data_IF_046554043795
#
_entry.id   IF_046554043795
#
_cell.length_a   1.000
_cell.length_b   1.000
_cell.length_c   1.000
_cell.angle_alpha   90.00
_cell.angle_beta   90.00
_cell.angle_gamma   90.00
#
_symmetry.space_group_name_H-M   'P 1'
#
loop_
_entity.id
_entity.type
_entity.pdbx_description
1 polymer ?
#
# COMPACT_ATOMS: atom_id res chain seq x y z
N UNK A 1 2.02 -6.80 -4.64
CA UNK A 1 1.20 -7.36 -3.89
C UNK A 1 0.99 -7.70 -2.69
N UNK A 2 -0.45 -7.65 -2.21
CA UNK A 2 -0.96 -7.25 -0.63
C UNK A 2 -1.27 -8.98 -0.65
N UNK A 3 -1.43 -9.48 0.93
CA UNK A 3 -1.94 -10.75 0.97
C UNK A 3 -2.65 -10.63 2.53
N UNK A 4 -3.74 -11.59 2.85
CA UNK A 4 -4.19 -11.40 4.31
C UNK A 4 -4.95 -12.95 4.62
N UNK A 5 -3.82 -13.47 5.65
CA UNK A 5 -4.12 -14.63 6.06
C UNK A 5 -3.61 -15.85 4.77
N UNK A 6 -2.62 -15.49 3.88
CA UNK A 6 -2.18 -15.73 2.70
C UNK A 6 -2.91 -15.85 1.76
N UNK A 7 -4.19 -14.81 1.52
CA UNK A 7 -5.15 -14.82 0.84
C UNK A 7 -4.85 -13.52 0.10
N UNK A 8 -4.71 -13.27 -1.22
CA UNK A 8 -4.56 -12.24 -2.45
C UNK A 8 -5.83 -11.58 -2.33
N UNK A 9 -5.43 -9.70 -1.76
CA UNK A 9 -6.39 -8.90 -1.11
C UNK A 9 -5.56 -7.86 -2.56
N UNK A 10 -4.70 -7.61 -3.30
CA UNK A 10 -4.34 -6.31 -4.12
C UNK A 10 -3.03 -7.24 -4.67
N UNK A 11 -3.31 -6.71 -6.22
CA UNK A 11 -2.30 -7.75 -6.92
C UNK A 11 -1.89 -6.78 -8.60
N UNK A 12 -1.15 -5.80 -8.58
CA UNK A 12 -0.98 -5.27 -9.52
C UNK A 12 0.54 -4.65 -9.49
N UNK A 13 1.31 -4.10 -10.92
CA UNK A 13 2.41 -3.66 -11.18
C UNK A 13 2.22 -1.64 -10.92
N UNK A 14 3.18 -1.09 -10.43
CA UNK A 14 3.66 0.04 -10.51
C UNK A 14 3.54 0.96 -12.08
N UNK A 15 3.51 -0.11 -12.95
CA UNK A 15 3.09 0.85 -14.33
C UNK A 15 1.90 1.32 -14.20
N UNK A 16 1.06 0.64 -13.76
CA UNK A 16 -0.81 0.97 -13.57
C UNK A 16 -0.72 2.59 -12.83
N UNK A 17 0.39 2.94 -12.23
CA UNK A 17 0.21 4.32 -11.41
C UNK A 17 -0.22 5.12 -12.95
N UNK A 18 -1.42 6.33 -12.21
CA UNK A 18 -1.89 7.09 -12.77
C UNK A 18 -0.95 8.48 -12.68
N UNK A 19 -0.08 8.69 -11.93
CA UNK A 19 1.06 9.63 -11.77
C UNK A 19 2.63 8.66 -11.40
N UNK A 20 3.17 8.68 -12.29
CA UNK A 20 4.94 7.87 -11.62
C UNK A 20 5.67 8.53 -10.97
N UNK A 21 6.49 7.66 -10.60
CA UNK A 21 7.16 8.36 -9.75
C UNK A 21 7.72 9.98 -9.18
N UNK A 22 8.57 10.67 -11.12
CA UNK A 22 8.84 11.43 -11.48
C UNK A 22 7.90 12.83 -11.30
N UNK A 23 6.78 11.93 -11.48
CA UNK A 23 5.63 12.81 -11.47
C UNK A 23 5.27 13.54 -10.16
N UNK A 24 4.61 12.42 -9.47
CA UNK A 24 4.60 12.38 -7.76
C UNK A 24 5.86 13.76 -7.54
N UNK A 25 7.18 13.33 -7.37
CA UNK A 25 8.16 14.60 -6.77
C UNK A 25 7.97 15.41 -7.48
N UNK A 26 7.56 15.69 -8.89
CA UNK A 26 7.61 17.29 -9.37
C UNK A 26 6.20 17.74 -8.76
N UNK A 27 5.15 17.20 -9.03
CA UNK A 27 3.69 18.13 -8.50
C UNK A 27 4.28 18.40 -6.93
N UNK A 28 4.28 17.44 -5.99
CA UNK A 28 4.94 18.14 -4.33
C UNK A 28 5.39 18.84 -4.21
N UNK A 29 7.14 19.34 -5.15
CA UNK A 29 7.33 20.31 -4.74
C UNK A 29 7.37 21.41 -5.67
N UNK A 30 5.89 21.93 -5.95
CA UNK A 30 5.57 22.71 -6.39
C UNK A 30 4.39 23.94 -5.40
N UNK A 31 4.14 23.04 -4.35
CA UNK A 31 3.51 23.22 -3.00
C UNK A 31 4.45 23.14 -2.00
N UNK A 32 5.64 22.73 -1.72
CA UNK A 32 6.30 22.32 -0.17
C UNK A 32 7.91 21.49 -0.71
N UNK A 33 8.80 22.08 0.04
CA UNK A 33 9.81 21.77 0.51
C UNK A 33 9.63 20.34 0.58
N UNK A 34 10.62 19.21 -0.75
CA UNK A 34 11.24 18.19 0.17
C UNK A 34 12.41 18.25 0.72
N UNK A 35 12.41 17.07 1.88
CA UNK A 35 13.63 17.17 2.96
C UNK A 35 14.43 15.96 2.39
N UNK A 36 15.77 15.53 3.12
CA UNK A 36 16.61 14.46 2.86
C UNK A 36 15.77 13.44 3.93
N UNK A 37 15.07 12.78 3.56
CA UNK A 37 14.61 11.73 4.63
C UNK A 37 13.21 11.26 4.67
N UNK A 38 12.48 12.53 3.61
CA UNK A 38 10.91 12.27 3.57
C UNK A 38 10.88 10.84 2.78
N UNK A 39 9.44 10.14 3.45
CA UNK A 39 8.28 9.25 2.41
C UNK A 39 7.28 9.66 2.09
N UNK A 40 7.69 9.49 0.51
CA UNK A 40 6.40 9.59 -0.06
C UNK A 40 5.91 8.19 -0.59
N UNK A 41 4.49 7.97 0.13
CA UNK A 41 3.59 7.01 -0.26
C UNK A 41 2.69 7.48 -1.69
N UNK A 42 3.15 6.66 -2.32
CA UNK A 42 2.76 6.78 -3.87
C UNK A 42 1.25 6.38 -4.30
N UNK A 43 0.48 5.59 -3.39
CA UNK A 43 -0.89 4.98 -3.48
C UNK A 43 -0.82 3.72 -3.44
N UNK A 44 -2.12 3.10 -3.81
CA UNK A 44 -2.45 1.90 -3.64
C UNK A 44 -3.41 0.97 -5.04
N UNK A 45 -3.15 -0.19 -5.25
CA UNK A 45 -4.28 -0.78 -6.48
C UNK A 45 -5.53 -0.58 -5.92
N UNK A 46 -6.33 -1.69 -6.87
CA UNK A 46 -7.58 -1.89 -6.49
C UNK A 46 -7.44 -3.20 -5.38
N UNK A 47 -8.65 -3.62 -4.60
CA UNK A 47 -8.95 -4.43 -3.98
C UNK A 47 -8.69 -4.24 -2.29
N UNK A 48 -8.50 -3.03 -1.80
CA UNK A 48 -9.25 -2.54 -0.41
C UNK A 48 -10.23 -2.56 -0.25
N UNK A 49 -10.58 -3.30 1.06
CA UNK A 49 -11.22 -3.51 2.13
C UNK A 49 -12.62 -2.90 1.29
N UNK A 50 -12.67 -1.28 1.88
CA UNK A 50 -13.62 -0.61 1.11
C UNK A 50 -14.27 -1.07 -0.09
N UNK A 51 -13.85 -1.28 -1.03
CA UNK A 51 -14.25 -1.44 -2.60
C UNK A 51 -14.79 -2.86 -2.33
N UNK A 52 -14.79 -3.82 -1.59
CA UNK A 52 -15.57 -5.10 -1.50
C UNK A 52 -16.64 -5.33 -1.23
N UNK A 53 -17.13 -6.32 -1.89
CA UNK A 53 -18.76 -6.74 -1.66
C UNK A 53 -19.00 -8.28 -1.74
N UNK A 54 -18.99 -8.85 -0.39
CA UNK A 54 -18.83 -8.48 1.05
C UNK A 54 -17.43 -7.24 1.41
N UNK A 55 -17.58 -6.09 2.08
CA UNK A 55 -16.59 -5.83 3.01
C UNK A 55 -16.08 -6.75 3.64
N UNK A 56 -14.64 -6.66 3.85
CA UNK A 56 -13.52 -7.65 4.14
C UNK A 56 -12.30 -6.86 5.29
N UNK A 57 -12.54 -5.70 6.21
CA UNK A 57 -11.76 -5.13 7.21
C UNK A 57 -11.06 -6.27 7.93
N UNK A 58 -9.80 -5.84 8.13
CA UNK A 58 -8.47 -6.63 9.02
C UNK A 58 -9.48 -6.58 10.48
N UNK A 59 -9.47 -7.38 11.04
CA UNK A 59 -9.41 -7.67 12.28
C UNK A 59 -8.79 -8.88 13.08
N UNK A 60 -8.51 -8.35 14.37
CA UNK A 60 -7.46 -9.24 15.45
C UNK A 60 -7.27 -10.54 15.36
N UNK A 61 -6.23 -10.97 15.35
CA UNK A 61 -5.87 -12.37 14.44
C UNK A 61 -5.16 -12.68 13.10
N UNK A 62 -5.43 -11.42 12.28
CA UNK A 62 -5.47 -11.85 10.84
C UNK A 62 -3.73 -11.17 10.75
N UNK A 63 -3.37 -11.89 9.72
CA UNK A 63 -1.96 -11.57 9.74
C UNK A 63 -1.89 -10.84 7.85
N UNK A 64 -1.29 -9.38 8.01
CA UNK A 64 -1.26 -8.72 6.82
C UNK A 64 0.06 -8.75 6.16
N UNK A 65 0.40 -9.10 4.65
CA UNK A 65 1.19 -9.39 4.65
C UNK A 65 1.66 -8.37 2.84
N UNK A 66 2.54 -7.08 3.21
CA UNK A 66 2.39 -6.48 1.55
C UNK A 66 4.16 -6.83 1.05
N UNK A 67 3.94 -7.31 -0.41
CA UNK A 67 4.79 -7.65 -1.10
C UNK A 67 5.25 -6.39 -2.42
N UNK A 68 6.49 -6.35 -2.23
CA UNK A 68 6.94 -5.69 -4.06
C UNK A 68 7.87 -6.46 -4.24
N UNK A 69 7.95 -6.87 -5.64
CA UNK A 69 9.46 -7.25 -6.15
C UNK A 69 10.54 -6.80 -6.29
N UNK A 70 11.57 -7.48 -5.39
CA UNK A 70 12.65 -7.61 -5.24
C UNK A 70 13.50 -6.32 -4.35
N UNK A 71 12.37 -6.14 -3.41
CA UNK A 71 12.15 -5.12 -2.27
C UNK A 71 12.22 -6.05 -1.29
N UNK A 72 10.84 -6.91 -0.95
CA UNK A 72 10.95 -7.67 0.15
C UNK A 72 8.78 -7.65 0.54
N UNK A 73 8.82 -8.44 1.56
CA UNK A 73 7.75 -8.54 2.16
C UNK A 73 8.01 -8.13 3.60
N UNK A 74 6.99 -7.26 3.66
CA UNK A 74 6.20 -6.67 5.31
C UNK A 74 5.24 -7.59 5.69
N UNK A 75 5.25 -8.09 6.68
CA UNK A 75 4.88 -9.01 7.26
C UNK A 75 4.14 -7.83 8.80
N UNK A 76 2.72 -8.11 8.82
CA UNK A 76 2.54 -7.41 10.32
C UNK A 76 1.19 -7.86 10.95
N UNK A 77 1.33 -8.69 11.64
CA UNK A 77 0.27 -9.62 12.70
C UNK A 77 -0.51 -7.86 13.27
N UNK A 78 -1.91 -8.34 13.11
CA UNK A 78 -3.17 -7.47 13.32
C UNK A 78 -3.43 -8.02 14.82
N UNK A 79 -3.54 -7.16 15.77
CA UNK A 79 -3.90 -6.88 17.23
C UNK A 79 -4.85 -6.43 17.86
N UNK A 80 -5.97 -6.02 18.82
CA UNK A 80 -6.53 -5.35 19.38
C UNK A 80 -5.79 -4.40 20.18
N UNK A 81 -6.15 -3.30 19.55
CA UNK A 81 -5.91 -1.89 20.24
C UNK A 81 -6.10 -2.10 21.46
N UNK A 82 -5.34 -1.08 22.18
CA UNK A 82 -5.21 -0.95 24.08
C UNK A 82 -6.39 0.17 23.86
#
# INVERSE_FOLDING_TARGET
MTRVNGKVMQDSNTDDLIFDVPTLVHELTKVMTLEPGDVIITGTPSGVALARKPQNWLKPGDVCEVEIEKIGVLRNPIVQGA
#
